data_IF_707614848054
#
_entry.id   IF_707614848054
#
_cell.length_a   1.000
_cell.length_b   1.000
_cell.length_c   1.000
_cell.angle_alpha   90.00
_cell.angle_beta   90.00
_cell.angle_gamma   90.00
#
_symmetry.space_group_name_H-M   'P 1'
#
loop_
_entity.id
_entity.type
_entity.pdbx_description
1 polymer ?
#
# COMPACT_ATOMS: atom_id res chain seq x y z
N UNK A 1 7.00 -5.96 37.32
CA UNK A 1 5.93 -6.71 35.96
C UNK A 1 5.98 -5.64 35.06
N UNK A 2 6.41 -5.97 34.00
CA UNK A 2 6.76 -5.81 32.85
C UNK A 2 5.15 -5.86 32.20
N UNK A 3 4.65 -4.36 31.58
CA UNK A 3 3.22 -3.92 31.01
C UNK A 3 3.76 -4.43 29.54
N UNK A 4 3.08 -5.86 29.45
CA UNK A 4 3.34 -5.73 27.71
C UNK A 4 2.60 -5.14 27.05
N UNK A 5 3.26 -4.68 25.89
CA UNK A 5 2.22 -3.64 25.00
C UNK A 5 1.16 -4.68 24.40
N UNK A 6 -0.12 -4.37 25.64
CA UNK A 6 -1.09 -4.73 24.81
C UNK A 6 -1.48 -4.83 23.10
N UNK A 7 -1.60 -5.98 22.46
CA UNK A 7 -2.16 -5.59 21.28
C UNK A 7 -3.31 -4.56 21.20
N UNK A 8 -3.30 -3.58 20.17
CA UNK A 8 -4.43 -2.98 20.14
C UNK A 8 -5.06 -3.22 19.40
N UNK A 9 -6.81 -3.42 20.40
CA UNK A 9 -8.03 -4.01 20.24
C UNK A 9 -8.49 -3.40 18.79
N UNK A 10 -7.70 -2.98 18.14
CA UNK A 10 -7.94 -2.90 16.40
C UNK A 10 -7.20 -3.85 16.06
N UNK A 11 -6.05 -3.82 16.50
CA UNK A 11 -5.18 -4.69 15.53
C UNK A 11 -6.12 -6.33 15.74
N UNK A 12 -6.55 -6.69 16.83
CA UNK A 12 -7.08 -7.76 17.13
C UNK A 12 -8.45 -8.13 16.18
N UNK A 13 -8.82 -7.26 16.25
CA UNK A 13 -10.27 -6.93 15.23
C UNK A 13 -9.41 -7.17 13.78
N UNK A 14 -8.68 -6.74 13.52
CA UNK A 14 -8.55 -6.58 12.01
C UNK A 14 -7.42 -8.20 12.06
N UNK A 15 -7.00 -9.07 12.59
CA UNK A 15 -6.66 -10.18 12.62
C UNK A 15 -7.80 -11.06 12.36
N UNK A 16 -8.97 -11.25 13.76
CA UNK A 16 -9.69 -11.66 13.70
C UNK A 16 -10.46 -11.31 12.18
N UNK A 17 -11.01 -10.53 11.45
CA UNK A 17 -11.59 -10.33 10.06
C UNK A 17 -10.97 -11.07 9.08
N UNK A 18 -8.90 -10.75 9.46
CA UNK A 18 -8.27 -11.97 8.24
C UNK A 18 -8.47 -13.21 8.65
N UNK A 19 -8.84 -13.79 9.75
CA UNK A 19 -9.29 -15.18 9.87
C UNK A 19 -10.33 -15.55 9.09
N UNK A 20 -11.50 -14.69 9.34
CA UNK A 20 -12.91 -15.24 9.28
C UNK A 20 -12.88 -15.00 7.41
N UNK A 21 -11.96 -13.82 6.71
CA UNK A 21 -12.00 -13.92 4.94
C UNK A 21 -11.22 -14.83 4.49
N UNK A 22 -10.03 -15.86 5.35
CA UNK A 22 -9.45 -16.84 4.82
C UNK A 22 -8.01 -15.98 4.05
N UNK A 23 -7.77 -14.64 4.60
CA UNK A 23 -6.69 -13.59 4.23
C UNK A 23 -5.68 -13.90 5.17
N UNK A 24 -4.59 -13.87 4.93
CA UNK A 24 -2.99 -14.29 5.70
C UNK A 24 -3.21 -12.33 6.06
N UNK A 25 -3.14 -12.92 7.85
CA UNK A 25 -2.82 -10.95 8.27
C UNK A 25 -1.19 -10.87 7.59
N UNK A 26 -1.10 -9.20 7.31
CA UNK A 26 -0.01 -9.15 6.89
C UNK A 26 -0.37 -7.31 7.83
N UNK A 27 1.00 -7.29 8.65
CA UNK A 27 0.73 -5.39 9.64
C UNK A 27 0.51 -4.73 8.80
N UNK A 28 -0.06 -3.66 9.38
CA UNK A 28 -0.35 -2.28 8.29
C UNK A 28 1.23 -1.73 8.05
N UNK A 29 1.66 -1.32 6.73
CA UNK A 29 2.49 -0.61 6.74
C UNK A 29 2.53 1.09 7.19
N UNK A 30 3.55 1.81 7.30
CA UNK A 30 4.03 3.38 7.77
C UNK A 30 3.83 3.34 6.47
N UNK A 31 2.92 5.31 6.23
CA UNK A 31 3.89 5.48 4.72
C UNK A 31 5.00 6.24 5.46
N UNK A 32 5.86 7.00 4.39
CA UNK A 32 7.07 8.16 4.74
C UNK A 32 6.25 8.77 3.43
N UNK A 33 5.91 9.79 3.69
CA UNK A 33 5.67 10.93 2.57
C UNK A 33 6.60 11.62 1.86
N UNK A 34 7.30 11.81 2.07
CA UNK A 34 8.84 11.90 1.24
C UNK A 34 8.86 10.67 -0.44
N UNK A 35 8.51 9.50 -0.24
CA UNK A 35 9.14 8.68 -0.68
C UNK A 35 7.58 7.60 -1.44
N UNK A 36 7.34 7.65 -3.16
CA UNK A 36 6.50 7.14 -3.61
C UNK A 36 6.21 5.70 -3.17
N UNK A 37 7.71 5.34 -2.62
CA UNK A 37 7.56 3.60 -2.31
C UNK A 37 6.80 3.27 -1.49
N UNK A 38 7.10 4.05 -0.20
CA UNK A 38 6.17 4.00 1.46
C UNK A 38 4.78 3.93 0.82
N UNK A 39 3.91 4.68 0.09
CA UNK A 39 2.74 5.11 -0.42
C UNK A 39 2.55 4.16 -0.63
N UNK A 40 2.92 3.54 -2.29
CA UNK A 40 3.02 2.49 -2.99
C UNK A 40 2.77 1.23 -1.65
N UNK A 41 3.59 1.07 -0.98
CA UNK A 41 3.62 -0.39 -0.21
C UNK A 41 2.60 -0.19 0.73
N UNK A 42 2.47 0.86 1.27
CA UNK A 42 1.21 1.23 2.29
C UNK A 42 -0.32 0.68 1.33
N UNK A 43 -0.34 1.51 0.60
CA UNK A 43 -1.69 1.39 -0.10
C UNK A 43 -1.93 -0.51 -0.84
N UNK A 44 -0.63 -0.95 -1.38
CA UNK A 44 -1.27 -2.29 -2.10
C UNK A 44 -1.38 -3.35 -0.68
N UNK A 45 -0.70 -2.85 1.01
CA UNK A 45 -0.78 -3.69 1.76
C UNK A 45 -2.56 -3.46 2.12
N UNK A 46 -3.10 -2.59 2.10
CA UNK A 46 -4.17 -1.51 2.64
C UNK A 46 -5.52 -2.28 1.25
N UNK A 47 -5.08 -2.17 0.12
CA UNK A 47 -5.70 -2.99 -1.01
C UNK A 47 -5.71 -4.38 -0.42
N UNK A 48 -4.72 -5.52 -0.43
CA UNK A 48 -4.85 -6.76 0.11
C UNK A 48 -5.50 -6.65 1.27
N UNK A 49 -5.90 -5.95 1.92
CA UNK A 49 -6.40 -5.94 3.32
C UNK A 49 -7.87 -5.64 2.83
N UNK A 50 -8.37 -4.73 2.19
CA UNK A 50 -9.51 -4.06 2.02
C UNK A 50 -10.64 -4.74 2.28
N UNK A 51 -10.97 -5.81 2.38
CA UNK A 51 -12.56 -6.72 3.19
C UNK A 51 -12.13 -6.52 4.50
N UNK A 52 -11.39 -6.96 5.23
CA UNK A 52 -10.96 -6.95 6.87
C UNK A 52 -10.55 -5.61 7.49
N UNK A 53 -9.83 -4.82 6.36
CA UNK A 53 -10.31 -3.73 7.04
C UNK A 53 -11.21 -2.82 6.95
N UNK A 54 -12.17 -3.06 6.20
CA UNK A 54 -13.82 -2.58 5.95
C UNK A 54 -14.84 -3.11 7.01
N UNK A 55 -14.42 -4.34 7.29
CA UNK A 55 -14.76 -4.67 8.62
C UNK A 55 -14.61 -4.38 10.02
N UNK A 56 -13.49 -4.22 9.70
CA UNK A 56 -12.86 -3.55 11.27
C UNK A 56 -13.34 -2.50 11.52
N UNK A 57 -13.11 -1.31 10.69
CA UNK A 57 -13.84 -0.45 10.64
C UNK A 57 -15.20 0.02 11.00
N UNK A 58 -16.33 -0.67 10.35
CA UNK A 58 -17.62 -0.75 10.34
C UNK A 58 -17.60 -0.99 11.90
N UNK A 59 -17.56 -2.10 12.17
CA UNK A 59 -17.32 -2.87 13.58
C UNK A 59 -17.31 -2.10 15.10
N UNK A 60 -16.65 -1.07 14.65
CA UNK A 60 -16.27 0.35 16.22
C UNK A 60 -17.25 1.37 15.14
N UNK A 61 -18.04 2.14 16.12
CA UNK A 61 -18.69 3.14 15.65
C UNK A 61 -17.64 4.43 15.23
N UNK A 62 -16.77 4.39 16.42
CA UNK A 62 -15.66 4.99 16.40
C UNK A 62 -14.68 5.63 14.98
N UNK A 63 -14.89 4.47 14.28
CA UNK A 63 -14.27 4.96 13.07
C UNK A 63 -14.91 4.17 11.26
N UNK A 64 -16.12 4.39 12.22
CA UNK A 64 -17.21 4.57 11.21
C UNK A 64 -17.00 5.68 10.06
N UNK A 65 -16.50 7.04 10.67
CA UNK A 65 -15.81 8.11 9.46
C UNK A 65 -14.60 7.82 8.53
N UNK A 66 -14.19 6.89 8.84
CA UNK A 66 -12.86 6.13 8.17
C UNK A 66 -13.08 5.35 7.19
N UNK A 67 -14.66 4.70 7.17
CA UNK A 67 -14.81 3.73 6.48
C UNK A 67 -14.61 4.23 4.63
N UNK A 68 -13.90 3.71 3.47
CA UNK A 68 -13.52 3.67 2.40
C UNK A 68 -14.97 3.20 1.78
N UNK A 69 -15.26 3.98 0.94
CA UNK A 69 -16.48 3.83 0.00
C UNK A 69 -16.15 2.46 -1.76
N UNK A 70 -16.67 2.17 -2.38
CA UNK A 70 -16.03 1.93 -3.83
C UNK A 70 -15.58 2.60 -4.36
N UNK A 71 -15.61 4.18 -4.30
CA UNK A 71 -15.10 4.86 -5.18
C UNK A 71 -13.56 5.09 -4.71
N UNK A 72 -13.69 5.23 -3.52
CA UNK A 72 -11.97 5.20 -2.73
C UNK A 72 -11.19 4.22 -2.68
N UNK A 73 -11.65 3.05 -2.88
CA UNK A 73 -10.87 1.85 -3.24
C UNK A 73 -10.92 1.93 -4.45
N UNK A 74 -11.70 2.24 -5.74
CA UNK A 74 -11.06 2.12 -6.74
C UNK A 74 -10.07 3.25 -7.13
N UNK A 75 -9.85 4.39 -6.74
CA UNK A 75 -9.48 5.42 -6.66
C UNK A 75 -7.77 5.26 -6.29
N UNK A 76 -7.91 4.35 -5.09
CA UNK A 76 -6.38 3.00 -4.59
C UNK A 76 -6.06 2.29 -5.59
N UNK A 77 -6.78 1.73 -6.37
CA UNK A 77 -6.74 0.72 -7.61
C UNK A 77 -5.78 1.82 -8.17
N UNK A 78 -6.18 2.95 -8.88
CA UNK A 78 -5.66 3.87 -9.56
C UNK A 78 -4.32 4.09 -9.23
N UNK A 79 -4.44 4.73 -8.02
CA UNK A 79 -3.29 5.13 -7.67
C UNK A 79 -2.44 4.33 -7.66
N UNK A 80 -2.33 2.63 -7.32
CA UNK A 80 -1.31 1.56 -7.33
C UNK A 80 -1.00 1.40 -8.43
N UNK A 81 -1.96 1.38 -9.64
CA UNK A 81 -1.43 1.12 -11.22
C UNK A 81 -0.81 2.46 -11.73
N UNK A 82 -0.75 3.45 -11.12
CA UNK A 82 0.18 4.90 -11.57
C UNK A 82 1.62 4.31 -11.01
N UNK A 83 1.81 3.88 -9.76
CA UNK A 83 2.96 4.10 -9.02
C UNK A 83 3.45 2.35 -9.11
N UNK A 84 2.96 1.35 -9.20
CA UNK A 84 3.47 0.39 -9.84
C UNK A 84 4.93 0.41 -10.39
N UNK A 85 4.83 1.45 -11.94
CA UNK A 85 6.44 0.64 -12.36
C UNK A 85 7.49 1.69 -11.64
N UNK A 86 7.10 3.10 -10.91
CA UNK A 86 7.92 3.38 -10.46
C UNK A 86 8.68 2.44 -9.21
N UNK A 87 7.77 1.89 -8.53
CA UNK A 87 8.64 1.36 -7.47
C UNK A 87 9.01 -0.12 -7.88
N UNK A 88 8.58 -1.14 -8.85
CA UNK A 88 9.33 -1.95 -9.88
C UNK A 88 10.76 -1.39 -9.97
N UNK A 89 11.17 -0.50 -10.95
CA UNK A 89 12.23 0.33 -11.55
C UNK A 89 13.01 0.39 -9.78
N UNK A 90 12.79 1.38 -8.90
CA UNK A 90 13.58 2.08 -7.54
C UNK A 90 14.00 0.35 -7.13
N UNK A 91 13.04 -0.91 -6.89
CA UNK A 91 13.36 -1.97 -6.40
C UNK A 91 15.12 -2.69 -7.48
N UNK A 92 14.53 -2.51 -8.65
CA UNK A 92 16.03 -2.92 -9.72
C UNK A 92 16.95 -2.24 -8.89
N UNK A 93 16.88 -1.00 -9.49
CA UNK A 93 18.13 -0.21 -9.16
C UNK A 93 18.78 -0.11 -8.13
N UNK A 94 18.23 -0.52 -7.04
CA UNK A 94 18.52 -0.69 -5.81
C UNK A 94 19.08 -1.54 -5.02
N UNK A 95 18.65 -2.85 -5.84
CA UNK A 95 19.41 -4.44 -6.26
C UNK A 95 20.48 -4.13 -6.66
N UNK A 96 20.68 -3.44 -7.98
CA UNK A 96 22.30 -3.40 -8.79
C UNK A 96 23.13 -2.24 -8.31
N UNK A 97 23.93 -3.20 -7.49
CA UNK A 97 24.94 -2.14 -6.64
C UNK A 97 25.65 -0.95 -7.20
N UNK A 98 25.59 -0.87 -8.49
CA UNK A 98 25.73 -0.17 -9.87
C UNK A 98 25.14 0.25 -10.76
N UNK A 99 24.15 1.66 -10.92
CA UNK A 99 23.47 1.41 -11.87
C UNK A 99 24.51 2.00 -13.49
N UNK A 100 24.55 1.05 -14.27
CA UNK A 100 24.84 1.11 -15.51
C UNK A 100 24.25 2.22 -16.06
N UNK A 101 24.50 3.28 -16.60
CA UNK A 101 24.44 4.73 -17.28
C UNK A 101 23.43 4.48 -18.40
N UNK A 102 23.80 3.32 -18.97
CA UNK A 102 22.65 2.69 -19.85
C UNK A 102 21.42 1.99 -19.33
N UNK A 103 21.19 1.24 -18.22
CA UNK A 103 20.22 1.20 -17.79
C UNK A 103 19.43 1.83 -16.79
N UNK A 104 20.04 3.40 -16.55
CA UNK A 104 19.55 4.61 -15.88
C UNK A 104 18.58 5.06 -17.31
N UNK A 105 19.00 5.45 -18.63
CA UNK A 105 18.44 6.35 -19.20
C UNK A 105 17.44 5.08 -20.27
N UNK A 106 17.16 3.67 -19.83
CA UNK A 106 16.24 3.19 -20.26
C UNK A 106 15.08 3.14 -19.61
N UNK A 107 15.39 3.03 -18.13
CA UNK A 107 14.38 3.37 -17.39
C UNK A 107 13.45 4.42 -17.16
N UNK A 108 14.52 5.64 -17.67
CA UNK A 108 13.97 7.10 -17.66
C UNK A 108 13.05 7.21 -18.96
N UNK A 109 13.06 6.83 -19.94
CA UNK A 109 12.31 6.36 -20.81
C UNK A 109 11.26 6.02 -20.61
N UNK A 110 11.13 4.98 -20.11
CA UNK A 110 9.98 3.97 -19.73
C UNK A 110 8.88 4.67 -18.42
N UNK A 111 9.78 5.48 -17.18
CA UNK A 111 9.08 6.51 -16.69
C UNK A 111 8.37 7.64 -17.19
N UNK A 112 9.14 8.18 -18.33
CA UNK A 112 8.51 9.73 -18.98
C UNK A 112 7.25 8.68 -19.91
N UNK A 113 7.24 8.07 -20.36
CA UNK A 113 6.22 7.20 -21.69
C UNK A 113 5.10 6.92 -20.50
N UNK A 114 5.29 6.20 -19.33
CA UNK A 114 4.19 5.81 -18.29
C UNK A 114 3.58 7.28 -18.03
N UNK A 115 4.29 8.30 -17.57
CA UNK A 115 3.42 9.45 -17.14
C UNK A 115 3.14 10.12 -18.36
N UNK A 116 3.94 10.58 -19.40
CA UNK A 116 2.83 10.65 -20.71
C UNK A 116 1.34 9.98 -20.96
N UNK A 117 1.33 8.82 -21.13
CA UNK A 117 0.09 8.15 -20.99
C UNK A 117 -1.00 8.68 -20.18
N UNK A 118 -1.07 9.26 -18.95
CA UNK A 118 -1.81 9.83 -17.80
C UNK A 118 -1.82 11.18 -18.45
N UNK A 119 -1.28 11.81 -19.20
CA UNK A 119 -1.64 13.37 -19.85
C UNK A 119 -2.60 13.20 -21.11
N UNK A 120 -3.95 13.74 -20.79
CA UNK A 120 -4.92 13.90 -21.24
C UNK A 120 -4.79 15.06 -22.82
#
# INVERSE_FOLDING_TARGET
>A
MAKIRRSNPLEESLIHFCELEQIKYLAPVVDMPVRWNSTYTMLSRSFYLRNPLDKTVRSDSKFSSLALNSSDWKTIEEVLTFLKPFHEMTLQISEHCTPALSLTAAIYIEMYNHVKSYQV
#
